data_IF_164159355446
#
_entry.id   IF_164159355446
#
_cell.length_a   1.000
_cell.length_b   1.000
_cell.length_c   1.000
_cell.angle_alpha   90.00
_cell.angle_beta   90.00
_cell.angle_gamma   90.00
#
_symmetry.space_group_name_H-M   'P 1'
#
loop_
_entity.id
_entity.type
_entity.pdbx_description
1 polymer ?
#
# COMPACT_ATOMS: atom_id res chain seq x y z
N UNK A 1 25.48 -14.15 15.48
CA UNK A 1 25.18 -13.41 14.38
C UNK A 1 26.54 -12.40 13.99
N UNK A 2 26.46 -12.41 13.01
CA UNK A 2 27.53 -11.38 12.48
C UNK A 2 27.01 -10.29 12.77
N UNK A 3 27.59 -9.81 13.03
CA UNK A 3 27.60 -8.15 13.20
C UNK A 3 27.69 -7.35 11.74
N UNK A 4 26.48 -6.57 11.45
CA UNK A 4 26.39 -6.12 10.27
C UNK A 4 27.46 -4.66 10.48
N UNK A 5 28.43 -4.71 9.41
CA UNK A 5 28.89 -3.24 9.38
C UNK A 5 28.06 -2.57 8.60
N UNK A 6 27.18 -1.21 9.10
CA UNK A 6 26.33 -0.47 8.65
C UNK A 6 27.43 0.89 7.98
N UNK A 7 28.80 0.85 7.99
CA UNK A 7 29.49 2.05 7.01
C UNK A 7 30.31 0.91 5.96
N UNK A 8 29.42 -0.15 5.52
CA UNK A 8 29.74 -1.14 3.98
C UNK A 8 28.57 -1.12 3.59
N UNK A 9 27.12 -0.38 4.37
CA UNK A 9 25.79 -0.22 3.44
C UNK A 9 25.54 1.27 3.25
N UNK A 10 24.90 1.29 1.99
CA UNK A 10 24.12 2.45 1.61
C UNK A 10 22.60 3.03 2.22
N UNK A 11 22.36 4.12 2.09
CA UNK A 11 20.79 4.39 1.83
C UNK A 11 21.09 6.14 1.03
N UNK A 12 19.88 6.33 1.24
CA UNK A 12 19.32 7.53 0.90
C UNK A 12 20.23 8.33 -0.44
N UNK A 13 21.24 8.76 1.19
CA UNK A 13 22.29 9.77 1.51
C UNK A 13 23.50 10.05 1.80
N UNK A 14 24.17 8.58 1.43
CA UNK A 14 25.11 7.88 1.31
C UNK A 14 25.40 6.75 1.95
N UNK A 15 26.42 6.74 3.16
CA UNK A 15 27.04 5.82 3.86
C UNK A 15 26.10 5.58 4.78
N UNK A 16 25.11 4.54 5.03
CA UNK A 16 24.25 4.06 5.98
C UNK A 16 24.48 3.81 7.70
N UNK A 17 26.10 4.73 8.16
CA UNK A 17 26.59 4.28 9.80
C UNK A 17 25.79 5.08 10.56
N UNK A 18 25.33 5.86 10.23
CA UNK A 18 23.72 6.70 10.95
C UNK A 18 22.49 6.00 11.45
N UNK A 19 22.34 5.34 10.68
CA UNK A 19 21.23 4.39 10.46
C UNK A 19 20.70 3.50 12.02
N UNK A 20 21.64 2.86 12.51
CA UNK A 20 21.46 2.27 14.15
C UNK A 20 21.67 3.69 15.24
N UNK A 21 22.04 4.80 15.24
CA UNK A 21 21.72 5.96 15.66
C UNK A 21 20.70 6.03 16.07
N UNK A 22 19.79 6.40 14.80
CA UNK A 22 18.34 6.73 14.05
C UNK A 22 17.56 5.66 15.20
N UNK A 23 17.61 4.71 14.62
CA UNK A 23 16.78 3.50 15.57
C UNK A 23 17.07 4.03 17.34
N UNK A 24 18.20 4.19 17.48
CA UNK A 24 18.39 4.23 19.10
C UNK A 24 17.98 5.66 19.60
N UNK A 25 17.30 6.67 18.70
CA UNK A 25 16.31 7.92 19.60
C UNK A 25 14.81 7.28 19.50
N UNK A 26 14.87 6.30 18.56
CA UNK A 26 13.26 5.98 18.94
C UNK A 26 13.14 5.91 20.57
N UNK A 27 11.50 6.27 20.80
CA UNK A 27 10.66 6.06 21.80
C UNK A 27 11.02 7.79 22.49
N UNK A 28 12.08 8.20 21.94
CA UNK A 28 12.03 9.69 22.38
C UNK A 28 11.15 11.04 22.33
N UNK A 29 11.07 12.08 22.82
CA UNK A 29 10.46 13.07 22.39
C UNK A 29 10.16 13.62 20.95
N UNK A 30 11.39 13.01 20.23
CA UNK A 30 10.69 13.80 18.80
C UNK A 30 10.79 12.35 18.00
N UNK A 31 10.22 11.49 18.37
CA UNK A 31 10.24 10.06 17.50
C UNK A 31 9.58 10.69 15.75
N UNK A 32 8.79 11.15 15.91
CA UNK A 32 7.95 11.45 14.62
C UNK A 32 9.21 12.20 14.11
N UNK A 33 10.32 12.71 14.41
CA UNK A 33 11.41 13.53 13.12
C UNK A 33 12.26 11.69 12.80
N UNK A 34 12.76 11.23 14.11
CA UNK A 34 13.31 10.07 14.35
C UNK A 34 12.84 9.36 12.60
N UNK A 35 11.85 8.90 12.57
CA UNK A 35 11.05 8.21 11.77
C UNK A 35 10.67 8.60 10.34
N UNK A 36 10.66 10.69 10.47
CA UNK A 36 10.47 10.76 9.20
C UNK A 36 12.31 10.85 8.44
N UNK A 37 13.04 10.96 9.31
CA UNK A 37 14.68 10.21 8.99
C UNK A 37 14.71 9.15 8.62
N UNK A 38 14.04 8.47 9.61
CA UNK A 38 14.23 6.77 8.54
C UNK A 38 13.79 6.68 7.26
N UNK A 39 12.55 6.87 7.27
CA UNK A 39 11.92 7.17 6.43
C UNK A 39 12.59 7.35 4.82
N UNK A 40 13.01 8.47 5.27
CA UNK A 40 13.81 9.54 3.87
C UNK A 40 15.00 8.80 3.70
N UNK A 41 15.56 8.21 4.65
CA UNK A 41 16.54 7.20 4.75
C UNK A 41 16.68 5.84 3.89
N UNK A 42 15.69 4.98 4.23
CA UNK A 42 15.60 3.91 3.35
C UNK A 42 14.37 3.41 2.69
N UNK A 43 13.79 4.35 2.41
CA UNK A 43 12.33 4.30 1.21
C UNK A 43 12.64 5.85 0.56
N UNK A 44 13.42 6.16 -0.03
CA UNK A 44 13.47 7.37 -0.79
C UNK A 44 12.79 7.35 -2.12
N UNK A 45 11.91 7.91 -2.07
CA UNK A 45 11.17 8.30 -3.42
C UNK A 45 10.95 6.81 -4.50
N UNK A 46 10.12 6.02 -3.38
CA UNK A 46 10.25 4.10 -4.05
C UNK A 46 11.33 3.69 -4.28
N UNK A 47 12.34 3.83 -3.52
CA UNK A 47 13.96 3.20 -3.75
C UNK A 47 14.25 2.45 -2.79
N UNK A 48 14.88 2.12 -2.53
CA UNK A 48 15.35 0.64 -1.22
C UNK A 48 16.75 0.56 -1.56
N UNK A 49 17.61 0.37 -0.53
CA UNK A 49 18.60 0.37 -0.07
C UNK A 49 19.14 -1.35 0.27
N UNK A 50 20.62 -1.79 0.39
CA UNK A 50 21.27 -2.51 0.97
C UNK A 50 20.53 -2.24 2.98
N UNK A 51 20.78 -0.74 2.91
CA UNK A 51 20.89 -0.49 4.59
C UNK A 51 19.34 -1.02 4.94
N UNK A 52 18.13 -0.63 3.65
CA UNK A 52 16.51 -1.15 4.17
C UNK A 52 16.49 -2.23 4.53
N UNK A 53 16.99 -3.17 4.22
CA UNK A 53 16.79 -4.73 4.00
C UNK A 53 17.75 -4.67 5.00
N UNK A 54 18.75 -4.30 5.55
CA UNK A 54 19.56 -5.01 6.97
C UNK A 54 19.00 -4.61 8.30
N UNK A 55 17.85 -3.27 8.06
CA UNK A 55 17.57 -2.30 9.28
C UNK A 55 15.88 -3.89 9.74
N UNK A 56 15.30 -4.72 8.67
CA UNK A 56 14.43 -5.67 8.31
C UNK A 56 14.01 -6.18 9.95
N UNK A 57 15.54 -6.62 10.49
CA UNK A 57 15.74 -7.68 11.66
C UNK A 57 14.58 -5.99 12.97
N UNK A 58 15.55 -4.93 13.50
CA UNK A 58 15.14 -3.93 13.86
C UNK A 58 13.98 -3.44 14.00
N UNK A 59 13.23 -3.55 12.58
CA UNK A 59 11.53 -2.82 12.64
C UNK A 59 11.05 -4.44 13.32
N UNK A 60 11.39 -5.38 13.32
CA UNK A 60 10.42 -6.54 13.56
C UNK A 60 10.43 -6.60 14.67
N UNK A 61 11.71 -6.00 15.97
CA UNK A 61 12.25 -5.69 17.22
C UNK A 61 11.23 -4.71 17.62
N UNK A 62 11.23 -3.30 16.90
CA UNK A 62 10.19 -2.54 17.37
C UNK A 62 8.44 -3.12 17.07
N UNK A 63 8.04 -3.77 16.19
CA UNK A 63 6.92 -4.19 15.72
C UNK A 63 6.24 -4.95 16.84
N UNK A 64 7.71 -6.09 17.72
CA UNK A 64 7.13 -6.84 18.51
C UNK A 64 7.07 -6.25 20.23
N UNK A 65 7.68 -5.07 19.80
CA UNK A 65 7.93 -4.24 21.19
C UNK A 65 8.92 -4.72 22.19
N UNK A 66 10.10 -5.36 21.43
CA UNK A 66 11.22 -5.89 22.06
C UNK A 66 12.48 -4.40 21.86
N UNK A 67 12.03 -3.71 20.84
CA UNK A 67 13.33 -2.32 20.83
C UNK A 67 12.19 -1.10 20.79
N UNK A 68 12.69 0.08 21.41
CA UNK A 68 11.82 1.33 21.23
C UNK A 68 11.28 1.84 20.04
N UNK A 69 10.38 2.64 19.95
CA UNK A 69 9.16 3.35 18.92
C UNK A 69 8.04 2.40 18.63
N UNK A 70 7.29 3.38 17.33
CA UNK A 70 6.05 2.82 17.19
C UNK A 70 5.86 1.86 16.40
N UNK A 71 5.06 0.49 16.97
CA UNK A 71 5.24 -0.78 16.28
C UNK A 71 4.30 -0.46 14.51
N UNK A 72 3.46 0.60 14.62
CA UNK A 72 2.81 0.83 13.19
C UNK A 72 3.87 1.50 12.47
N UNK A 73 4.28 2.42 12.61
CA UNK A 73 5.58 2.61 11.76
C UNK A 73 6.82 1.89 10.88
N UNK A 74 6.82 0.80 12.20
CA UNK A 74 7.41 -0.27 11.80
C UNK A 74 7.24 -1.28 10.88
N UNK A 75 5.93 -1.43 11.01
CA UNK A 75 5.29 -2.03 9.95
C UNK A 75 5.24 -2.06 8.53
N UNK A 76 4.61 -0.06 8.49
CA UNK A 76 4.38 0.39 7.28
C UNK A 76 6.06 0.54 6.48
N UNK A 77 6.74 0.83 7.42
CA UNK A 77 8.31 0.92 6.55
C UNK A 77 8.63 -0.31 6.33
N UNK A 78 8.70 -1.17 6.73
CA UNK A 78 8.75 -2.41 6.14
C UNK A 78 8.21 -3.44 5.17
N UNK A 79 6.99 -2.79 5.26
CA UNK A 79 5.74 -3.17 4.20
C UNK A 79 6.36 -2.75 2.99
N UNK A 80 6.46 -1.05 3.28
CA UNK A 80 7.31 -0.56 1.76
C UNK A 80 8.58 -0.98 1.23
N UNK A 81 9.71 -1.49 2.19
CA UNK A 81 10.81 -2.27 1.65
C UNK A 81 10.78 -2.90 1.32
N UNK A 82 9.65 -3.60 1.32
CA UNK A 82 9.51 -5.11 0.82
C UNK A 82 8.33 -5.17 0.01
N UNK A 83 7.45 -3.84 -0.73
CA UNK A 83 6.97 -4.35 -1.95
C UNK A 83 7.82 -4.06 -3.28
N UNK A 84 9.08 -4.58 -3.08
CA UNK A 84 9.85 -4.79 -4.57
C UNK A 84 9.70 -6.23 -4.62
N UNK A 85 8.74 -6.39 -5.28
CA UNK A 85 9.13 -7.81 -6.01
C UNK A 85 9.95 -8.69 -6.47
N UNK A 86 10.51 -9.91 -6.36
CA UNK A 86 11.83 -10.23 -7.29
C UNK A 86 12.97 -10.02 -6.60
N UNK A 87 13.28 -9.01 -5.19
CA UNK A 87 14.54 -8.76 -4.78
C UNK A 87 14.64 -10.21 -4.27
N UNK A 88 16.22 -10.76 -4.22
CA UNK A 88 17.21 -11.89 -3.93
C UNK A 88 17.14 -11.79 -2.08
N UNK A 89 17.22 -11.02 -1.95
CA UNK A 89 17.41 -10.23 -0.27
C UNK A 89 16.23 -10.51 0.52
N UNK A 90 15.00 -10.79 -0.13
CA UNK A 90 14.09 -11.38 0.72
C UNK A 90 13.91 -12.59 1.55
N UNK A 91 14.98 -13.83 0.74
CA UNK A 91 14.96 -15.10 1.70
C UNK A 91 15.80 -14.88 2.06
N UNK A 92 16.79 -13.82 2.32
CA UNK A 92 17.92 -13.78 3.72
C UNK A 92 17.32 -13.21 5.02
N UNK A 93 16.05 -12.68 4.49
CA UNK A 93 15.25 -11.50 5.59
C UNK A 93 13.99 -12.23 6.02
N UNK A 94 13.46 -13.32 5.76
CA UNK A 94 12.24 -14.56 5.32
C UNK A 94 11.56 -14.55 7.04
N UNK A 95 13.03 -14.50 8.17
CA UNK A 95 12.26 -14.44 9.69
C UNK A 95 11.91 -13.23 10.11
N UNK A 96 12.55 -12.38 9.73
CA UNK A 96 12.02 -10.96 10.63
C UNK A 96 10.70 -10.17 9.28
N UNK A 97 11.04 -10.94 8.12
CA UNK A 97 9.16 -11.10 7.45
C UNK A 97 8.44 -11.13 8.07
N UNK A 98 8.83 -12.82 8.54
CA UNK A 98 7.64 -13.57 8.98
C UNK A 98 6.64 -12.81 10.45
N UNK A 99 7.86 -12.42 11.33
CA UNK A 99 7.52 -11.31 12.47
C UNK A 99 6.89 -10.19 12.15
N UNK A 100 7.01 -9.27 11.23
CA UNK A 100 6.29 -8.42 10.51
C UNK A 100 4.62 -8.41 10.39
N UNK A 101 4.88 -9.48 9.56
CA UNK A 101 3.54 -10.38 9.06
C UNK A 101 2.60 -10.56 10.19
N UNK A 102 3.22 -11.09 11.14
CA UNK A 102 2.37 -11.48 12.80
C UNK A 102 2.00 -10.19 12.89
N UNK A 103 2.93 -9.45 13.10
CA UNK A 103 2.46 -8.13 14.17
C UNK A 103 1.30 -7.50 12.77
N UNK A 104 1.16 -7.30 11.87
CA UNK A 104 0.18 -6.99 10.71
C UNK A 104 -0.52 -7.30 10.86
N UNK A 105 -0.95 -8.52 11.35
CA UNK A 105 -2.07 -9.27 11.29
C UNK A 105 -2.83 -9.04 13.02
N UNK A 106 -1.88 -9.02 13.92
CA UNK A 106 -2.38 -9.04 14.87
C UNK A 106 -2.95 -7.40 14.74
N UNK A 107 -2.08 -6.22 14.81
CA UNK A 107 -2.70 -4.91 14.00
C UNK A 107 -4.33 -4.75 13.66
N UNK A 108 -4.17 -5.44 12.38
CA UNK A 108 -5.43 -5.42 12.05
C UNK A 108 -6.59 -6.45 12.46
N UNK A 109 -6.40 -7.15 13.31
CA UNK A 109 -7.23 -7.59 14.16
C UNK A 109 -8.14 -6.68 15.41
N UNK A 110 -7.43 -5.73 15.47
CA UNK A 110 -7.61 -4.70 16.57
C UNK A 110 -8.80 -3.63 15.67
N UNK A 111 -10.30 -3.43 16.71
CA UNK A 111 -11.43 -3.02 15.52
C UNK A 111 -11.09 -1.00 15.85
N UNK A 112 -11.70 -0.31 15.10
CA UNK A 112 -11.91 1.28 15.49
C UNK A 112 -10.49 2.10 14.71
N UNK A 113 -9.87 1.41 13.93
CA UNK A 113 -8.49 1.98 13.26
C UNK A 113 -9.31 2.95 12.23
N UNK A 114 -8.19 4.01 11.96
CA UNK A 114 -8.75 4.91 10.32
C UNK A 114 -8.81 4.45 9.21
N UNK A 115 -9.42 4.43 8.65
CA UNK A 115 -9.45 3.63 7.52
C UNK A 115 -8.18 3.62 6.49
N UNK A 116 -7.68 4.86 6.53
CA UNK A 116 -6.08 4.87 5.74
C UNK A 116 -5.47 3.96 6.46
N UNK A 117 -5.05 4.05 7.52
CA UNK A 117 -4.13 3.01 8.21
C UNK A 117 -4.16 1.45 8.34
N UNK A 118 -5.76 1.24 8.20
CA UNK A 118 -6.03 -0.37 7.65
C UNK A 118 -5.98 -0.26 6.89
N UNK A 119 -5.61 0.39 5.42
CA UNK A 119 -5.16 0.37 4.31
C UNK A 119 -4.06 -0.48 4.13
N UNK A 120 -3.00 0.98 4.68
CA UNK A 120 -1.43 0.54 4.87
C UNK A 120 -1.33 -0.71 5.82
N UNK A 121 -2.14 -1.39 6.57
CA UNK A 121 -1.64 -2.56 7.20
C UNK A 121 -2.01 -3.47 6.01
N UNK A 122 -3.00 -3.40 5.46
CA UNK A 122 -3.56 -4.51 4.39
C UNK A 122 -2.42 -4.59 3.14
N UNK A 123 -1.96 -3.03 2.50
CA UNK A 123 -0.44 -3.41 1.72
C UNK A 123 0.65 -3.32 2.62
N UNK A 124 1.07 -3.58 3.27
CA UNK A 124 2.34 -4.26 3.99
C UNK A 124 1.84 -5.94 4.25
N UNK A 125 0.66 -6.01 4.82
CA UNK A 125 1.02 -7.62 4.52
C UNK A 125 0.76 -8.18 3.63
N UNK A 126 0.36 -7.48 2.13
CA UNK A 126 0.53 -8.01 0.98
C UNK A 126 1.67 -8.08 0.14
N UNK A 127 2.86 -6.80 0.87
CA UNK A 127 3.93 -6.89 0.78
C UNK A 127 4.81 -7.98 1.38
N UNK A 128 4.79 -8.64 2.59
CA UNK A 128 4.64 -9.64 3.38
C UNK A 128 4.94 -10.79 3.01
N UNK A 129 3.55 -10.72 2.10
CA UNK A 129 3.27 -12.23 1.34
C UNK A 129 3.76 -12.58 -0.42
N UNK A 130 4.19 -11.39 -0.65
CA UNK A 130 4.80 -11.07 -1.84
C UNK A 130 3.67 -11.30 -3.22
N UNK A 131 2.34 -10.78 -2.71
CA UNK A 131 0.88 -10.57 -3.25
C UNK A 131 1.44 -9.77 -4.45
N UNK A 132 2.01 -9.67 -5.91
CA UNK A 132 2.10 -8.71 -7.16
C UNK A 132 2.28 -7.54 -6.74
N UNK A 133 1.80 -6.64 -7.57
CA UNK A 133 1.14 -5.32 -7.62
C UNK A 133 0.30 -4.39 -6.36
N UNK A 134 -0.44 -5.56 -5.85
CA UNK A 134 -1.19 -5.27 -4.78
C UNK A 134 -0.96 -4.77 -3.43
N UNK A 135 0.19 -4.70 -2.96
CA UNK A 135 1.07 -4.06 -2.17
C UNK A 135 0.87 -2.30 -2.58
N UNK A 136 1.11 -1.93 -3.24
CA UNK A 136 1.06 -0.56 -3.82
C UNK A 136 -0.24 0.21 -4.24
N UNK A 137 -1.12 -0.76 -5.40
CA UNK A 137 -2.19 -0.58 -6.09
C UNK A 137 -2.90 -0.39 -4.67
N UNK A 138 -2.81 -1.22 -4.06
CA UNK A 138 -4.16 -0.28 -2.65
C UNK A 138 -3.85 0.90 -2.23
N UNK A 139 -2.85 1.51 -2.68
CA UNK A 139 -3.26 2.89 -2.20
C UNK A 139 -4.29 3.99 -2.80
N UNK A 140 -4.37 3.29 -4.35
CA UNK A 140 -6.14 3.70 -4.73
C UNK A 140 -6.87 3.77 -3.72
N UNK A 141 -7.12 2.96 -3.10
CA UNK A 141 -8.32 2.44 -1.74
C UNK A 141 -8.30 4.12 -1.16
N UNK A 142 -7.23 4.32 -0.83
CA UNK A 142 -7.21 5.50 0.18
C UNK A 142 -7.06 6.73 -0.78
N UNK A 143 -6.90 7.10 -1.43
CA UNK A 143 -7.35 8.28 -2.73
C UNK A 143 -8.19 8.03 -3.26
N UNK A 144 -9.16 7.01 -2.84
CA UNK A 144 -10.28 6.13 -3.61
C UNK A 144 -10.77 7.14 -5.25
N UNK A 145 -9.28 6.36 -5.60
CA UNK A 145 -9.34 6.82 -7.16
C UNK A 145 -8.05 5.77 -8.06
N UNK A 146 -8.32 5.29 -9.49
CA UNK A 146 -7.59 4.25 -9.52
C UNK A 146 -7.03 5.66 -11.16
N UNK A 147 -5.79 5.71 -11.73
CA UNK A 147 -5.75 6.35 -13.32
C UNK A 147 -5.24 4.81 -14.29
N UNK A 148 -6.18 4.69 -15.11
CA UNK A 148 -5.92 3.36 -15.94
C UNK A 148 -5.99 3.82 -17.30
N UNK A 149 -5.94 3.00 -18.21
CA UNK A 149 -6.08 3.23 -19.77
C UNK A 149 -7.06 2.17 -20.48
N UNK A 150 -8.23 2.76 -20.98
CA UNK A 150 -9.19 1.79 -21.75
C UNK A 150 -8.34 0.93 -22.50
N UNK A 151 -9.23 -0.75 -22.40
CA UNK A 151 -8.15 -1.50 -23.00
C UNK A 151 -8.51 -1.33 -24.55
N UNK A 152 -9.63 -0.84 -24.94
CA UNK A 152 -9.73 -0.70 -26.06
C UNK A 152 -9.82 0.57 -27.17
N UNK A 153 -9.72 1.55 -26.58
CA UNK A 153 -9.63 2.94 -27.24
C UNK A 153 -8.17 3.80 -26.41
N UNK A 154 -7.42 3.16 -25.74
CA UNK A 154 -6.43 3.55 -25.04
C UNK A 154 -6.74 5.21 -24.50
N UNK A 155 -7.82 5.43 -24.28
CA UNK A 155 -8.09 6.87 -23.64
C UNK A 155 -8.01 6.78 -22.00
N UNK A 156 -6.99 7.44 -21.32
CA UNK A 156 -6.59 7.82 -19.83
C UNK A 156 -8.14 7.95 -19.15
N UNK A 157 -8.29 7.07 -18.59
CA UNK A 157 -9.53 6.91 -17.57
C UNK A 157 -9.48 7.29 -16.08
N UNK A 158 -9.76 7.84 -15.27
CA UNK A 158 -10.26 8.07 -13.85
C UNK A 158 -11.34 6.80 -13.17
N UNK A 159 -10.88 5.96 -12.77
CA UNK A 159 -12.04 4.95 -11.61
C UNK A 159 -12.20 5.97 -10.67
N UNK A 160 -13.36 6.30 -10.42
CA UNK A 160 -13.59 7.54 -8.76
C UNK A 160 -14.69 6.42 -8.04
N UNK A 161 -14.38 6.64 -6.39
CA UNK A 161 -15.28 5.73 -5.20
C UNK A 161 -15.28 6.62 -4.54
N UNK A 162 -16.20 6.13 -3.30
CA UNK A 162 -15.68 7.19 -2.36
C UNK A 162 -16.77 8.46 -2.07
N UNK A 163 -15.64 9.33 -1.93
CA UNK A 163 -16.04 10.56 -1.37
C UNK A 163 -16.54 11.46 -2.57
N UNK A 164 -16.03 10.99 -3.74
CA UNK A 164 -16.13 11.51 -5.00
C UNK A 164 -17.12 11.06 -5.69
N UNK A 165 -18.26 10.10 -5.90
CA UNK A 165 -19.02 9.16 -6.37
C UNK A 165 -18.79 8.04 -6.77
N UNK A 166 -19.33 7.02 -7.38
CA UNK A 166 -18.84 6.34 -7.96
C UNK A 166 -18.93 6.44 -9.38
N UNK A 167 -18.18 6.49 -10.67
CA UNK A 167 -18.12 6.49 -11.89
C UNK A 167 -16.95 6.30 -12.63
N UNK A 168 -17.09 6.26 -13.77
CA UNK A 168 -15.51 6.22 -14.61
C UNK A 168 -15.82 7.77 -15.39
N UNK A 169 -14.64 8.19 -15.38
CA UNK A 169 -14.44 9.78 -16.72
C UNK A 169 -13.02 9.39 -17.46
N UNK A 170 -13.14 9.84 -18.33
CA UNK A 170 -12.16 10.03 -19.75
C UNK A 170 -11.35 11.38 -19.23
N UNK A 171 -12.04 12.53 -18.53
CA UNK A 171 -11.37 13.93 -18.43
C UNK A 171 -11.04 14.37 -16.49
N UNK A 172 -10.27 14.71 -16.30
CA UNK A 172 -10.18 15.30 -15.04
C UNK A 172 -11.81 15.83 -14.21
N UNK A 173 -11.86 15.27 -13.47
CA UNK A 173 -13.45 15.68 -12.32
C UNK A 173 -13.18 16.05 -11.50
N UNK A 174 -12.05 16.30 -10.95
CA UNK A 174 -11.53 17.43 -9.93
C UNK A 174 -11.55 18.57 -9.85
N UNK A 175 -11.10 19.34 -11.70
CA UNK A 175 -10.89 20.46 -11.81
C UNK A 175 -11.82 21.48 -12.54
N UNK A 176 -13.24 20.71 -11.79
CA UNK A 176 -14.42 21.15 -12.85
C UNK A 176 -14.65 22.86 -12.10
N UNK A 177 -13.90 23.65 -12.44
CA UNK A 177 -14.08 25.03 -12.30
C UNK A 177 -15.45 25.34 -12.93
N UNK A 178 -16.71 26.17 -12.09
CA UNK A 178 -17.68 26.42 -12.88
C UNK A 178 -19.01 25.65 -12.79
N UNK A 179 -18.86 24.48 -11.97
CA UNK A 179 -20.51 23.86 -11.86
C UNK A 179 -21.52 23.13 -12.97
N UNK A 180 -20.47 23.26 -13.71
CA UNK A 180 -20.74 22.48 -15.39
C UNK A 180 -20.14 21.08 -15.02
N UNK A 181 -21.87 20.42 -15.41
CA UNK A 181 -21.48 19.07 -15.39
C UNK A 181 -20.41 18.31 -15.55
N UNK A 182 -19.60 17.75 -14.77
CA UNK A 182 -18.58 16.61 -15.25
C UNK A 182 -19.28 15.98 -16.20
N UNK A 183 -18.46 15.85 -17.71
CA UNK A 183 -18.39 14.96 -19.19
C UNK A 183 -19.17 13.94 -18.89
N UNK A 184 -19.78 13.10 -20.03
CA UNK A 184 -20.32 11.93 -19.98
C UNK A 184 -19.70 11.00 -19.04
N UNK A 185 -20.10 10.48 -18.10
CA UNK A 185 -19.74 9.54 -17.26
C UNK A 185 -19.96 8.10 -17.03
N UNK A 186 -18.74 7.02 -17.50
CA UNK A 186 -19.12 6.05 -17.77
C UNK A 186 -19.65 5.20 -16.11
N UNK A 187 -20.03 3.92 -16.34
CA UNK A 187 -20.99 3.58 -15.25
C UNK A 187 -19.30 2.48 -14.51
N UNK A 188 -19.47 2.62 -12.81
CA UNK A 188 -18.27 1.81 -12.16
C UNK A 188 -19.57 1.14 -11.20
N UNK A 189 -19.46 -0.30 -11.84
CA UNK A 189 -20.24 -1.22 -11.10
C UNK A 189 -19.26 -2.45 -9.95
N UNK A 190 -20.18 -2.23 -8.66
CA UNK A 190 -18.97 -3.12 -8.15
C UNK A 190 -19.87 -5.04 -8.38
N UNK A 191 -18.29 -5.77 -8.01
CA UNK A 191 -18.72 -6.92 -8.00
C UNK A 191 -19.53 -7.31 -6.98
N UNK A 192 -20.60 -8.17 -6.65
CA UNK A 192 -21.06 -9.35 -5.60
C UNK A 192 -20.05 -10.09 -4.62
N UNK A 193 -20.43 -9.97 -3.65
CA UNK A 193 -19.53 -10.61 -3.04
C UNK A 193 -19.09 -11.79 -3.09
N UNK A 194 -20.30 -12.68 -3.44
CA UNK A 194 -20.05 -13.69 -4.11
C UNK A 194 -18.82 -14.31 -5.16
N UNK A 195 -18.93 -13.39 -5.81
CA UNK A 195 -18.27 -13.44 -7.47
C UNK A 195 -16.59 -12.47 -7.26
N UNK A 196 -16.19 -11.95 -6.20
CA UNK A 196 -14.88 -11.64 -6.38
C UNK A 196 -13.89 -12.55 -6.22
N UNK A 197 -12.95 -12.22 -6.80
CA UNK A 197 -11.45 -12.98 -7.04
C UNK A 197 -11.06 -13.21 -5.90
N UNK A 198 -10.24 -14.54 -5.50
CA UNK A 198 -9.76 -14.57 -4.37
C UNK A 198 -8.93 -13.75 -3.45
N UNK A 199 -8.23 -12.67 -4.25
CA UNK A 199 -7.81 -11.41 -3.55
C UNK A 199 -8.75 -10.77 -2.95
N UNK A 200 -9.83 -10.30 -3.94
CA UNK A 200 -10.58 -9.57 -3.71
C UNK A 200 -11.82 -10.05 -2.41
N UNK A 201 -12.24 -11.24 -2.16
CA UNK A 201 -13.30 -11.75 -1.39
C UNK A 201 -12.02 -11.83 -0.24
N UNK A 202 -10.81 -11.78 0.18
CA UNK A 202 -9.79 -12.29 1.10
C UNK A 202 -9.66 -10.79 1.86
N UNK A 203 -9.73 -9.48 0.81
CA UNK A 203 -9.17 -8.14 1.57
C UNK A 203 -10.80 -7.83 2.07
N UNK A 204 -12.14 -8.11 1.28
CA UNK A 204 -13.07 -7.43 1.98
C UNK A 204 -13.34 -8.30 2.68
N UNK A 205 -13.69 -9.35 2.86
CA UNK A 205 -13.60 -10.02 4.40
C UNK A 205 -12.81 -9.28 5.25
N UNK A 206 -11.49 -9.08 5.55
CA UNK A 206 -10.83 -8.91 6.20
C UNK A 206 -11.56 -7.14 6.57
N UNK A 207 -11.87 -6.39 5.47
CA UNK A 207 -12.13 -5.33 5.97
C UNK A 207 -13.33 -5.10 6.61
N UNK A 208 -14.39 -6.23 6.04
CA UNK A 208 -16.08 -6.64 6.67
C UNK A 208 -15.90 -6.92 8.59
N UNK A 209 -14.47 -7.83 8.54
CA UNK A 209 -14.53 -8.21 9.83
C UNK A 209 -13.90 -7.42 10.71
N UNK A 210 -13.21 -6.47 10.54
CA UNK A 210 -12.86 -5.42 11.30
C UNK A 210 -13.53 -3.92 11.24
N UNK A 211 -15.02 -3.79 10.78
CA UNK A 211 -16.15 -2.85 10.59
C UNK A 211 -15.90 -1.45 9.66
N UNK A 212 -14.75 -2.25 8.72
CA UNK A 212 -14.47 -1.00 7.47
C UNK A 212 -15.18 -0.82 6.33
N UNK A 213 -16.11 -0.78 6.50
CA UNK A 213 -17.24 -0.54 5.58
C UNK A 213 -17.05 -0.11 4.52
N UNK A 214 -16.75 0.84 4.85
CA UNK A 214 -16.37 1.91 3.53
C UNK A 214 -14.98 1.53 2.51
N UNK A 215 -14.55 0.95 3.38
CA UNK A 215 -12.71 -0.42 2.69
C UNK A 215 -13.68 -1.11 1.82
N UNK A 216 -14.49 -1.87 2.91
CA UNK A 216 -15.15 -3.01 2.10
C UNK A 216 -15.81 -2.94 0.80
N UNK A 217 -16.79 -1.97 0.96
CA UNK A 217 -17.44 -1.26 -0.40
C UNK A 217 -16.64 -1.15 -1.15
N UNK A 218 -15.43 0.09 -1.07
CA UNK A 218 -14.07 0.47 -2.19
C UNK A 218 -14.03 -0.84 -2.94
N UNK A 219 -13.25 -2.12 -1.95
CA UNK A 219 -13.08 -3.29 -2.85
C UNK A 219 -14.12 -3.92 -3.68
N UNK A 220 -15.27 -3.70 -3.58
CA UNK A 220 -16.44 -4.16 -4.64
C UNK A 220 -16.25 -3.43 -5.87
N UNK A 221 -15.55 -2.27 -6.04
CA UNK A 221 -15.51 -1.43 -7.02
C UNK A 221 -14.00 -1.89 -8.19
N UNK A 222 -13.12 -1.84 -6.98
CA UNK A 222 -11.80 -1.68 -7.40
C UNK A 222 -12.16 -3.60 -7.80
N UNK A 223 -12.25 -4.41 -7.18
CA UNK A 223 -12.70 -5.57 -8.36
C UNK A 223 -14.01 -5.90 -8.80
N UNK A 224 -14.37 -5.27 -9.27
CA UNK A 224 -15.46 -4.77 -10.15
C UNK A 224 -15.00 -4.51 -11.47
N UNK A 225 -16.11 -3.64 -12.07
CA UNK A 225 -16.26 -3.47 -13.97
C UNK A 225 -16.76 -1.82 -14.22
N UNK A 226 -15.49 -1.62 -14.92
CA UNK A 226 -15.83 -0.11 -15.30
C UNK A 226 -16.46 -0.08 -16.54
N UNK A 227 -16.87 0.84 -17.10
CA UNK A 227 -17.59 0.94 -18.90
C UNK A 227 -16.69 2.26 -18.89
N UNK A 228 -16.05 2.56 -19.96
CA UNK A 228 -15.69 3.78 -20.97
C UNK A 228 -16.53 4.68 -21.26
N UNK A 229 -16.56 5.84 -20.52
CA UNK A 229 -17.26 6.70 -21.29
C UNK A 229 -16.87 7.07 -22.94
N UNK A 230 -16.06 6.47 -23.66
CA UNK A 230 -15.90 7.30 -24.98
C UNK A 230 -15.83 6.44 -25.55
N UNK A 231 -15.97 5.22 -25.60
CA UNK A 231 -16.12 3.45 -26.63
C UNK A 231 -16.71 2.66 -25.83
N UNK A 232 -17.57 2.77 -24.92
CA UNK A 232 -18.84 1.82 -24.04
C UNK A 232 -18.08 0.58 -23.43
N UNK A 233 -16.57 0.60 -23.78
CA UNK A 233 -15.88 -0.75 -23.59
C UNK A 233 -16.23 -1.28 -21.90
N UNK A 234 -16.53 -2.30 -21.72
CA UNK A 234 -16.56 -2.57 -20.24
C UNK A 234 -15.25 -3.13 -19.94
N UNK A 235 -14.59 -3.21 -18.61
CA UNK A 235 -13.52 -3.54 -18.55
C UNK A 235 -13.41 -4.02 -16.89
N UNK A 236 -12.53 -4.93 -16.41
CA UNK A 236 -12.20 -5.10 -15.60
C UNK A 236 -11.30 -4.62 -15.13
N UNK A 237 -11.76 -3.27 -13.48
CA UNK A 237 -10.56 -2.52 -12.81
C UNK A 237 -9.17 -3.23 -11.97
N UNK A 238 -9.71 -4.18 -11.45
CA UNK A 238 -8.85 -5.27 -11.17
C UNK A 238 -7.98 -5.49 -12.38
N UNK A 239 -7.71 -5.87 -12.97
CA UNK A 239 -7.42 -6.56 -14.50
C UNK A 239 -6.43 -5.56 -15.12
N UNK A 240 -7.07 -4.10 -15.24
CA UNK A 240 -6.31 -2.62 -15.92
C UNK A 240 -5.10 -2.06 -14.92
N UNK A 241 -5.34 -2.69 -13.28
CA UNK A 241 -4.40 -2.33 -12.46
C UNK A 241 -3.38 -3.14 -12.79
N UNK A 242 -3.93 -4.33 -12.83
CA UNK A 242 -2.65 -5.52 -12.78
C UNK A 242 -1.55 -5.06 -13.82
N UNK A 243 -2.28 -4.85 -15.25
CA UNK A 243 -1.49 -4.52 -16.32
C UNK A 243 -0.45 -3.81 -16.06
N UNK A 244 -0.57 -2.53 -15.30
CA UNK A 244 0.15 -1.45 -15.06
C UNK A 244 1.49 -1.49 -14.61
N UNK A 245 2.39 -2.97 -14.19
CA UNK A 245 3.06 -2.84 -13.72
C UNK A 245 3.96 -4.76 -14.65
N UNK A 246 3.78 -4.52 -15.29
CA UNK A 246 3.99 -5.59 -16.20
C UNK A 246 4.69 -5.52 -17.43
#
# INVERSE_FOLDING_TARGET
>A
MTTIDWRELTHAYGSAADIPGLFALLGGSEDDVVWCDLWSALCHQGSVYDASWASLSTLADVARGRAPGEPFQAVILAGAITSYEADPRRELHGRAIGELRDAAREMLAVPGRPAPAFVNLLQSLLAFEGVGVWPEALAGVNSEEFELECPACEEGLYVAFGGYGTFVSAEDYVSGTDGQAAGDRGELTPMPVERLSALGARLHGEAASAGQTEVARALTYVFGEGRCPSCDTVFSVAQEVEKQWV
#
